data_IF_934934889321
#
_entry.id   IF_934934889321
#
_cell.length_a   1.000
_cell.length_b   1.000
_cell.length_c   1.000
_cell.angle_alpha   90.00
_cell.angle_beta   90.00
_cell.angle_gamma   90.00
#
_symmetry.space_group_name_H-M   'P 1'
#
loop_
_entity.id
_entity.type
_entity.pdbx_description
1 polymer ?
#
# COMPACT_ATOMS: atom_id res chain seq x y z
N UNK A 1 24.19 8.28 -20.75
CA UNK A 1 22.95 7.18 -19.62
C UNK A 1 21.45 7.65 -19.08
N UNK A 2 21.25 8.83 -19.46
CA UNK A 2 19.49 9.01 -19.65
C UNK A 2 18.85 8.66 -20.21
N UNK A 3 19.65 8.73 -22.00
CA UNK A 3 18.14 7.41 -22.26
C UNK A 3 18.81 5.76 -22.00
N UNK A 4 19.43 5.26 -21.55
CA UNK A 4 19.60 3.64 -20.84
C UNK A 4 18.63 3.84 -19.74
N UNK A 5 18.85 5.02 -19.01
CA UNK A 5 17.74 4.99 -17.70
C UNK A 5 16.39 5.08 -18.52
N UNK A 6 16.10 5.40 -19.17
CA UNK A 6 14.53 5.73 -19.88
C UNK A 6 14.16 4.48 -20.37
N UNK A 7 15.27 3.51 -21.35
CA UNK A 7 15.22 2.17 -21.80
C UNK A 7 14.75 0.92 -21.18
N UNK A 8 15.62 1.40 -19.56
CA UNK A 8 15.34 0.10 -18.21
C UNK A 8 13.87 0.35 -17.76
N UNK A 9 13.76 1.88 -17.37
CA UNK A 9 12.26 2.01 -16.76
C UNK A 9 10.46 1.84 -18.19
N UNK A 10 10.90 1.57 -19.27
CA UNK A 10 10.02 1.05 -20.22
C UNK A 10 10.13 -0.28 -20.30
N UNK A 11 11.37 -0.99 -20.16
CA UNK A 11 10.89 -2.66 -19.91
C UNK A 11 10.47 -2.84 -18.74
N UNK A 12 11.09 -2.21 -17.22
CA UNK A 12 10.66 -2.55 -16.32
C UNK A 12 9.00 -2.24 -15.83
N UNK A 13 8.21 -1.69 -17.08
CA UNK A 13 6.69 -1.39 -17.01
C UNK A 13 6.24 -2.47 -18.10
N UNK A 14 6.61 -2.55 -19.13
CA UNK A 14 6.49 -4.07 -20.15
C UNK A 14 6.80 -5.39 -19.17
N UNK A 15 7.53 -5.32 -18.37
CA UNK A 15 7.87 -6.72 -16.91
C UNK A 15 6.43 -6.29 -16.01
N UNK A 16 5.69 -5.34 -16.41
CA UNK A 16 4.09 -5.75 -15.40
C UNK A 16 4.71 -5.04 -13.88
N UNK A 17 6.50 -4.44 -13.52
CA UNK A 17 6.79 -3.16 -12.49
C UNK A 17 5.54 -2.74 -12.18
N UNK A 18 5.06 -2.62 -10.95
CA UNK A 18 4.34 -1.24 -10.62
C UNK A 18 4.36 0.35 -10.65
N UNK A 19 3.73 1.08 -10.52
CA UNK A 19 3.89 2.05 -11.22
C UNK A 19 5.00 3.04 -10.07
N UNK A 20 4.33 2.63 -8.91
CA UNK A 20 5.12 3.14 -8.00
C UNK A 20 6.60 2.85 -8.01
N UNK A 21 6.93 1.32 -8.06
CA UNK A 21 8.42 1.02 -8.56
C UNK A 21 9.20 1.61 -9.57
N UNK A 22 8.59 1.62 -10.55
CA UNK A 22 8.81 2.59 -11.62
C UNK A 22 9.34 4.18 -11.35
N UNK A 23 8.71 4.89 -11.08
CA UNK A 23 8.59 6.02 -10.38
C UNK A 23 9.94 5.93 -9.15
N UNK A 24 9.76 5.39 -8.42
CA UNK A 24 11.03 5.20 -7.07
C UNK A 24 12.27 4.79 -7.56
N UNK A 25 12.37 3.78 -8.99
CA UNK A 25 13.45 3.50 -9.14
C UNK A 25 13.79 4.95 -10.12
N UNK A 26 13.09 5.44 -10.98
CA UNK A 26 13.58 6.74 -11.76
C UNK A 26 14.41 7.89 -10.64
N UNK A 27 13.76 7.62 -9.58
CA UNK A 27 14.21 9.01 -9.08
C UNK A 27 15.69 8.45 -8.22
N UNK A 28 15.60 7.64 -8.03
CA UNK A 28 16.95 6.67 -7.33
C UNK A 28 17.99 6.86 -8.52
N UNK A 29 17.37 6.46 -9.65
CA UNK A 29 18.57 6.78 -10.86
C UNK A 29 18.89 7.93 -10.95
N UNK A 30 17.89 9.10 -11.17
CA UNK A 30 18.20 10.16 -11.14
C UNK A 30 19.05 10.67 -10.40
N UNK A 31 19.12 10.82 -8.74
CA UNK A 31 20.12 10.91 -7.80
C UNK A 31 21.31 10.42 -8.04
N UNK A 32 21.84 9.02 -8.55
CA UNK A 32 22.71 8.33 -8.48
C UNK A 32 23.65 9.15 -9.79
N UNK A 33 23.11 9.18 -11.01
CA UNK A 33 23.37 9.86 -11.99
C UNK A 33 24.08 11.30 -11.75
N UNK A 34 23.36 12.30 -10.99
CA UNK A 34 23.56 13.47 -9.94
C UNK A 34 24.54 13.49 -9.71
N UNK A 35 24.97 12.75 -8.80
CA UNK A 35 25.98 11.67 -7.93
C UNK A 35 27.25 11.89 -9.13
N UNK A 36 27.25 11.14 -9.86
CA UNK A 36 28.50 10.26 -10.72
C UNK A 36 28.88 11.68 -11.44
N UNK A 37 27.67 12.96 -11.99
CA UNK A 37 28.40 14.19 -12.51
C UNK A 37 28.60 15.11 -11.43
N UNK A 38 28.99 15.01 -10.76
CA UNK A 38 29.64 15.69 -9.55
C UNK A 38 30.65 14.78 -9.64
N UNK A 39 30.99 13.80 -9.53
CA UNK A 39 32.37 13.38 -9.48
C UNK A 39 33.06 13.16 -10.31
N UNK A 40 32.62 12.81 -11.36
CA UNK A 40 33.30 12.93 -12.94
C UNK A 40 32.91 14.00 -13.85
N UNK A 41 32.99 15.32 -13.59
CA UNK A 41 32.66 16.51 -13.71
C UNK A 41 32.98 16.75 -15.41
N UNK A 42 33.87 16.39 -15.90
CA UNK A 42 35.00 16.41 -16.60
C UNK A 42 34.36 15.24 -17.61
N UNK A 43 33.85 14.10 -17.41
CA UNK A 43 33.90 12.92 -17.96
C UNK A 43 32.72 13.54 -19.01
N UNK A 44 32.67 12.83 -20.21
CA UNK A 44 31.89 12.75 -21.24
C UNK A 44 30.49 11.89 -20.65
N UNK A 45 29.50 12.27 -21.16
CA UNK A 45 28.20 11.45 -20.49
C UNK A 45 28.20 10.20 -20.96
N UNK A 46 28.28 9.89 -22.40
CA UNK A 46 28.47 8.71 -22.74
C UNK A 46 29.57 6.97 -22.11
N UNK A 47 30.65 7.70 -21.47
CA UNK A 47 31.64 7.13 -20.37
C UNK A 47 31.21 6.92 -19.05
N UNK A 48 30.24 7.94 -18.76
CA UNK A 48 29.48 7.91 -17.03
C UNK A 48 29.12 6.37 -16.70
N UNK A 49 28.80 5.45 -17.73
CA UNK A 49 28.30 4.27 -17.22
C UNK A 49 29.38 3.29 -17.18
N UNK A 50 30.69 3.14 -17.68
CA UNK A 50 31.95 2.65 -17.49
C UNK A 50 32.87 2.54 -16.46
N UNK A 51 32.38 4.31 -15.54
CA UNK A 51 33.01 4.57 -14.29
C UNK A 51 32.41 3.84 -13.35
N UNK A 52 30.82 3.53 -14.19
CA UNK A 52 30.70 3.19 -12.14
C UNK A 52 31.59 1.35 -11.86
N UNK A 53 32.04 2.09 -10.62
CA UNK A 53 32.69 0.63 -10.09
C UNK A 53 32.29 0.74 -8.46
N UNK A 54 32.62 -0.54 -7.56
CA UNK A 54 31.98 -0.80 -6.20
C UNK A 54 32.44 0.76 -5.51
N UNK A 55 33.92 0.84 -5.62
CA UNK A 55 34.02 2.46 -5.12
C UNK A 55 33.00 3.27 -4.90
N UNK A 56 32.97 3.99 -6.67
CA UNK A 56 31.86 4.60 -6.69
C UNK A 56 30.38 4.27 -6.14
N UNK A 57 30.22 3.33 -6.21
CA UNK A 57 28.97 2.68 -5.38
C UNK A 57 28.63 3.14 -3.64
N UNK A 58 29.61 3.03 -3.21
CA UNK A 58 30.35 3.11 -2.03
C UNK A 58 30.61 4.50 -1.64
N UNK A 59 30.92 5.65 -2.28
CA UNK A 59 30.92 6.72 -2.15
C UNK A 59 29.54 7.58 -2.33
N UNK A 60 28.89 6.75 -3.45
CA UNK A 60 27.31 7.49 -2.97
C UNK A 60 26.51 7.11 -1.48
N UNK A 61 26.59 5.53 -1.61
CA UNK A 61 25.81 6.13 -0.39
C UNK A 61 26.47 6.02 1.06
N UNK A 62 27.97 6.79 0.62
CA UNK A 62 28.34 7.39 2.03
C UNK A 62 27.52 8.75 1.79
N UNK A 63 27.82 9.14 0.76
CA UNK A 63 26.97 10.35 0.55
C UNK A 63 25.40 10.53 1.29
N UNK A 64 24.95 9.45 0.99
CA UNK A 64 23.55 9.15 1.53
C UNK A 64 23.03 9.42 2.65
N UNK A 65 24.42 8.39 3.76
CA UNK A 65 24.48 8.72 5.10
C UNK A 65 24.37 10.22 5.64
N UNK A 66 25.69 10.65 5.02
CA UNK A 66 25.68 12.09 5.59
C UNK A 66 24.44 13.20 5.23
N UNK A 67 23.87 12.63 4.50
CA UNK A 67 22.83 13.72 4.64
C UNK A 67 21.62 13.12 5.04
N UNK A 68 21.83 11.98 6.17
CA UNK A 68 21.34 11.53 6.76
C UNK A 68 19.72 10.12 6.74
N UNK A 69 20.29 10.04 5.27
CA UNK A 69 19.41 9.41 5.25
C UNK A 69 19.35 7.71 5.64
N UNK A 70 17.72 7.39 5.97
CA UNK A 70 17.25 5.86 6.56
C UNK A 70 17.58 4.64 5.93
N UNK A 71 18.85 3.66 6.75
CA UNK A 71 19.47 2.50 6.19
C UNK A 71 18.40 1.85 5.07
N UNK A 72 17.12 1.89 5.39
CA UNK A 72 16.31 1.04 4.17
C UNK A 72 16.09 1.90 2.53
N UNK A 73 16.01 2.96 2.91
CA UNK A 73 16.11 3.78 1.88
C UNK A 73 17.44 3.73 0.89
N UNK A 74 18.68 3.88 1.60
CA UNK A 74 19.88 3.63 1.40
C UNK A 74 19.73 1.98 0.34
N UNK A 75 19.55 1.32 1.23
CA UNK A 75 19.23 -0.37 0.61
C UNK A 75 18.49 -0.15 -0.62
N UNK A 76 17.24 0.31 -0.89
CA UNK A 76 16.33 0.43 -1.71
C UNK A 76 17.07 1.02 -2.72
N UNK A 77 18.03 2.45 -2.56
CA UNK A 77 18.49 3.38 -4.22
C UNK A 77 20.02 2.14 -4.70
N UNK A 78 20.49 1.04 -3.72
CA UNK A 78 21.29 0.65 -4.09
C UNK A 78 20.78 -0.99 -4.93
N UNK A 79 19.19 -1.59 -4.66
CA UNK A 79 18.97 -2.35 -5.87
C UNK A 79 18.69 -2.03 -6.72
N UNK A 80 17.87 -0.52 -7.29
CA UNK A 80 17.57 0.24 -8.06
C UNK A 80 18.78 -0.12 -9.17
N UNK A 81 19.81 0.45 -8.31
CA UNK A 81 21.33 0.55 -9.28
C UNK A 81 21.72 -1.03 -9.58
N UNK A 82 21.22 -1.99 -8.53
CA UNK A 82 21.79 -3.35 -9.26
C UNK A 82 20.61 -3.95 -10.00
N UNK A 83 19.32 -3.36 -10.04
CA UNK A 83 18.93 -3.66 -11.15
C UNK A 83 18.99 -2.71 -12.18
N UNK A 84 19.60 -1.86 -12.58
CA UNK A 84 19.62 -1.32 -13.79
C UNK A 84 20.97 -1.56 -14.15
N UNK A 85 22.09 -1.93 -13.56
CA UNK A 85 23.03 -2.32 -14.01
C UNK A 85 22.89 -3.62 -14.15
N UNK A 86 22.06 -4.37 -14.11
CA UNK A 86 22.08 -5.31 -14.71
C UNK A 86 21.80 -5.75 -15.88
N UNK A 87 20.60 -5.08 -16.37
CA UNK A 87 19.51 -4.49 -17.25
C UNK A 87 21.34 -3.98 -18.35
N UNK A 88 22.16 -3.32 -18.92
CA UNK A 88 23.51 -2.52 -18.85
C UNK A 88 24.32 -4.05 -19.30
N UNK A 89 24.69 -5.04 -18.31
CA UNK A 89 24.82 -6.42 -18.49
C UNK A 89 24.31 -6.88 -19.62
N UNK A 90 22.54 -7.28 -19.25
CA UNK A 90 21.90 -7.81 -20.56
C UNK A 90 21.56 -6.99 -21.89
N UNK A 91 22.16 -5.82 -21.66
CA UNK A 91 22.34 -4.82 -23.49
C UNK A 91 23.67 -5.27 -23.87
N UNK A 92 24.92 -6.13 -23.38
CA UNK A 92 26.34 -5.91 -23.73
C UNK A 92 27.10 -4.49 -23.36
N UNK A 93 26.49 -3.66 -22.35
CA UNK A 93 26.92 -2.56 -22.22
C UNK A 93 28.04 -2.11 -21.05
N UNK A 94 28.25 -3.79 -20.12
CA UNK A 94 28.96 -3.81 -19.21
C UNK A 94 29.11 -5.43 -19.13
N UNK A 95 30.20 -5.61 -18.88
CA UNK A 95 30.97 -7.08 -18.41
C UNK A 95 30.67 -8.04 -17.34
N UNK A 96 30.32 -6.89 -16.02
CA UNK A 96 29.69 -7.42 -15.14
C UNK A 96 29.01 -6.17 -14.59
N UNK A 97 28.37 -6.54 -13.61
CA UNK A 97 27.30 -5.80 -12.20
C UNK A 97 28.19 -5.14 -11.13
N UNK A 98 29.23 -4.06 -10.63
CA UNK A 98 29.73 -3.80 -9.73
C UNK A 98 28.64 -3.67 -8.66
N UNK A 99 27.55 -3.15 -9.06
CA UNK A 99 26.52 -3.48 -7.44
C UNK A 99 26.72 -4.24 -6.80
N UNK A 100 26.79 -5.61 -7.13
CA UNK A 100 26.65 -6.90 -6.96
C UNK A 100 27.70 -7.34 -5.89
N UNK A 101 28.89 -6.51 -5.46
CA UNK A 101 30.00 -6.72 -4.67
C UNK A 101 30.00 -5.26 -3.72
N UNK A 102 28.47 -4.66 -3.65
CA UNK A 102 28.65 -3.50 -2.75
C UNK A 102 27.50 -4.43 -1.50
N UNK A 103 27.77 -4.42 -0.43
CA UNK A 103 27.09 -4.90 0.96
C UNK A 103 26.32 -3.63 1.01
N UNK A 104 24.54 -4.31 1.29
CA UNK A 104 23.48 -3.43 1.77
C UNK A 104 23.78 -2.99 3.16
N UNK A 105 23.29 -1.68 4.26
CA UNK A 105 23.12 -1.70 5.55
C UNK A 105 22.34 -2.88 5.88
N UNK A 106 22.58 -3.61 6.60
CA UNK A 106 22.13 -4.47 7.88
C UNK A 106 20.44 -3.65 7.91
N UNK A 107 19.47 -4.14 7.38
CA UNK A 107 17.99 -3.26 8.22
C UNK A 107 17.81 -4.12 9.99
N UNK A 108 18.03 -3.19 10.64
CA UNK A 108 17.24 -3.47 11.94
C UNK A 108 15.49 -3.80 11.30
N UNK A 109 15.44 -4.77 11.70
CA UNK A 109 13.44 -4.78 11.60
C UNK A 109 13.33 -5.00 12.83
N UNK A 110 12.62 -3.84 13.77
CA UNK A 110 11.90 -3.52 14.99
C UNK A 110 10.63 -4.32 14.29
N UNK A 111 10.25 -4.41 15.51
CA UNK A 111 8.91 -5.52 15.25
C UNK A 111 7.91 -4.45 14.76
N UNK A 112 6.90 -4.61 14.00
CA UNK A 112 6.01 -2.74 13.35
C UNK A 112 5.50 -2.96 14.38
N UNK A 113 4.82 -1.87 14.97
CA UNK A 113 4.47 -1.27 16.31
C UNK A 113 2.74 -1.52 15.78
N UNK A 114 2.12 -2.63 16.88
CA UNK A 114 0.78 -2.77 16.57
C UNK A 114 -0.05 -2.16 17.64
N UNK A 115 -1.19 -1.95 17.37
CA UNK A 115 -2.23 -1.84 18.52
C UNK A 115 -2.63 -2.86 18.91
N UNK A 116 -3.07 -3.05 20.30
CA UNK A 116 -3.91 -3.94 21.45
C UNK A 116 -5.24 -4.03 21.20
N UNK A 117 -5.99 -5.11 21.43
CA UNK A 117 -7.30 -4.64 20.85
C UNK A 117 -8.38 -3.92 21.55
N UNK A 118 -7.99 -3.13 22.80
CA UNK A 118 -8.56 -2.04 23.19
C UNK A 118 -8.07 -0.78 22.70
N UNK A 119 -6.89 -0.95 22.29
CA UNK A 119 -6.30 0.37 21.20
C UNK A 119 -6.86 0.48 20.02
N UNK A 120 -7.75 -0.96 19.77
CA UNK A 120 -8.03 -0.70 18.05
C UNK A 120 -9.33 -0.25 18.21
N UNK A 121 -10.19 -0.77 19.31
CA UNK A 121 -11.40 -0.41 19.84
C UNK A 121 -11.79 1.31 20.11
N UNK A 122 -10.72 1.92 20.78
CA UNK A 122 -10.29 3.43 21.22
C UNK A 122 -10.36 3.92 19.79
N UNK A 123 -9.54 3.95 18.76
CA UNK A 123 -9.41 4.37 17.52
C UNK A 123 -10.80 3.93 16.65
N UNK A 124 -11.25 3.27 17.02
CA UNK A 124 -12.68 2.69 16.02
C UNK A 124 -13.98 3.45 16.82
N UNK A 125 -13.49 3.92 17.68
CA UNK A 125 -14.60 5.17 18.01
C UNK A 125 -14.59 6.20 18.32
N UNK A 126 -13.35 6.60 18.54
CA UNK A 126 -12.50 7.97 17.93
C UNK A 126 -13.65 8.77 17.38
N UNK A 127 -14.12 8.72 15.95
CA UNK A 127 -15.22 9.12 15.24
C UNK A 127 -16.41 9.22 15.46
N UNK A 128 -16.82 10.12 16.20
CA UNK A 128 -18.34 10.87 16.86
C UNK A 128 -18.53 11.42 16.14
N UNK A 129 -18.85 12.06 15.08
CA UNK A 129 -19.54 13.25 14.80
C UNK A 129 -20.45 12.39 13.52
N UNK A 130 -21.15 14.08 13.27
CA UNK A 130 -22.52 13.53 12.30
C UNK A 130 -22.41 13.85 10.52
N UNK A 131 -21.27 14.33 10.74
CA UNK A 131 -21.01 15.00 9.25
C UNK A 131 -20.90 13.92 8.43
N UNK A 132 -20.90 14.30 6.87
CA UNK A 132 -20.46 13.15 5.74
C UNK A 132 -19.11 12.96 5.74
N UNK A 133 -18.11 13.51 6.47
CA UNK A 133 -17.05 13.43 6.52
C UNK A 133 -16.52 12.05 7.54
N UNK A 134 -17.06 12.62 8.91
CA UNK A 134 -17.38 11.30 9.86
C UNK A 134 -17.85 10.46 9.64
N UNK A 135 -18.40 10.43 9.21
CA UNK A 135 -19.85 8.97 8.63
C UNK A 135 -18.49 8.54 7.75
N UNK A 136 -17.87 9.06 6.62
CA UNK A 136 -16.74 8.14 5.69
C UNK A 136 -15.75 7.95 6.66
N UNK A 137 -14.97 8.68 7.28
CA UNK A 137 -13.70 8.43 8.36
C UNK A 137 -13.86 7.20 8.91
N UNK A 138 -15.58 7.18 9.91
CA UNK A 138 -15.45 5.79 10.58
C UNK A 138 -15.88 4.86 9.50
N UNK A 139 -16.35 4.89 8.56
CA UNK A 139 -16.58 3.97 7.63
C UNK A 139 -15.10 3.32 6.79
N UNK A 140 -14.61 4.02 6.80
CA UNK A 140 -13.18 3.66 6.51
C UNK A 140 -11.92 3.03 7.18
N UNK A 141 -12.06 3.90 8.96
CA UNK A 141 -11.68 2.77 9.48
C UNK A 141 -12.12 1.44 10.23
N UNK A 142 -13.39 1.36 10.19
CA UNK A 142 -14.30 0.35 10.32
C UNK A 142 -14.03 -0.84 9.29
N UNK A 143 -13.94 -0.65 7.93
CA UNK A 143 -13.10 -1.54 6.78
C UNK A 143 -12.43 -1.89 6.97
N UNK A 144 -10.83 -0.66 6.85
CA UNK A 144 -9.74 -1.28 7.20
C UNK A 144 -9.23 -1.96 8.04
N UNK A 145 -9.93 -1.91 9.39
CA UNK A 145 -9.46 -2.67 10.36
C UNK A 145 -10.08 -4.40 9.99
N UNK A 146 -11.60 -4.27 9.87
CA UNK A 146 -12.37 -5.26 9.85
C UNK A 146 -11.68 -6.34 8.76
N UNK A 147 -11.32 -5.53 7.64
CA UNK A 147 -10.68 -6.54 6.40
C UNK A 147 -9.37 -6.37 6.66
N UNK A 148 -8.59 -6.04 6.82
CA UNK A 148 -7.57 -5.91 6.89
C UNK A 148 -6.47 -6.14 5.57
N UNK A 149 -7.02 -5.31 4.74
CA UNK A 149 -7.03 -4.87 3.16
C UNK A 149 -5.64 -4.02 3.21
N UNK A 150 -4.63 -3.93 1.92
CA UNK A 150 -4.22 -2.72 1.70
C UNK A 150 -4.56 -1.30 1.62
N UNK A 151 -3.81 -0.29 2.05
CA UNK A 151 -4.59 1.06 2.33
C UNK A 151 -4.66 1.47 0.71
N UNK A 152 -3.61 0.79 -0.56
CA UNK A 152 -3.83 1.11 -1.82
C UNK A 152 -5.39 0.16 -2.41
N UNK A 153 -5.46 -1.21 -1.86
CA UNK A 153 -7.16 -1.75 -2.31
C UNK A 153 -8.10 -0.84 -1.56
N UNK A 154 -8.00 -0.73 -0.83
CA UNK A 154 -9.19 0.24 0.28
C UNK A 154 -9.60 1.56 -0.39
N UNK A 155 -8.46 2.04 -1.03
CA UNK A 155 -8.75 3.43 -1.58
C UNK A 155 -9.19 3.43 -3.04
N UNK A 156 -8.60 1.68 -3.18
CA UNK A 156 -9.10 1.31 -5.22
C UNK A 156 -10.34 1.13 -5.13
N UNK A 157 -11.12 0.68 -4.02
CA UNK A 157 -12.32 0.01 -4.10
C UNK A 157 -13.63 0.97 -4.54
N UNK A 158 -14.63 0.59 -5.23
CA UNK A 158 -16.00 1.44 -5.83
C UNK A 158 -16.85 0.90 -4.83
N UNK A 159 -18.21 1.16 -5.09
CA UNK A 159 -18.89 0.69 -5.04
C UNK A 159 -19.77 -0.55 -4.63
N UNK A 160 -19.80 -1.12 -6.26
CA UNK A 160 -19.59 -1.98 -6.34
C UNK A 160 -19.10 -3.23 -6.16
N UNK A 161 -17.45 -3.04 -5.67
CA UNK A 161 -17.07 -3.96 -4.68
C UNK A 161 -17.40 -4.37 -3.63
N UNK A 162 -18.35 -3.85 -3.19
CA UNK A 162 -19.04 -3.73 -1.59
C UNK A 162 -20.54 -4.92 -1.60
N UNK A 163 -20.14 -5.54 -1.21
CA UNK A 163 -21.24 -6.58 -0.71
C UNK A 163 -21.48 -6.36 1.01
N UNK A 164 -22.85 -5.61 1.03
CA UNK A 164 -23.29 -5.61 2.65
C UNK A 164 -23.95 -6.32 2.84
N UNK A 165 -24.91 -7.40 2.10
CA UNK A 165 -25.20 -8.51 2.52
C UNK A 165 -24.41 -9.76 3.22
N UNK A 166 -23.70 -10.02 2.17
CA UNK A 166 -22.86 -11.05 1.65
C UNK A 166 -21.93 -10.74 2.94
N UNK A 167 -21.55 -9.43 3.44
CA UNK A 167 -20.67 -8.68 4.38
C UNK A 167 -19.21 -9.25 3.80
N UNK A 168 -18.78 -8.81 2.41
CA UNK A 168 -17.41 -9.21 1.87
C UNK A 168 -17.28 -8.11 0.97
N UNK A 169 -16.34 -7.89 0.51
CA UNK A 169 -15.39 -6.69 -0.33
C UNK A 169 -14.64 -7.14 -1.33
N UNK A 170 -14.36 -6.99 -2.66
CA UNK A 170 -13.96 -8.00 -3.74
C UNK A 170 -12.58 -6.94 -3.71
N UNK A 171 -11.50 -7.01 -3.29
CA UNK A 171 -10.08 -6.11 -4.08
C UNK A 171 -9.00 -7.37 -4.68
N UNK A 172 -8.66 -5.89 -5.49
CA UNK A 172 -7.65 -5.93 -6.58
C UNK A 172 -6.11 -5.60 -6.10
N UNK A 173 -5.53 -7.27 -5.89
CA UNK A 173 -4.24 -6.92 -5.18
C UNK A 173 -3.32 -6.84 -6.48
N UNK A 174 -1.61 -7.48 -6.12
CA UNK A 174 -0.25 -7.47 -7.30
C UNK A 174 -0.78 -7.78 -8.32
N UNK A 175 -0.65 -7.73 -9.31
CA UNK A 175 -0.71 -8.35 -10.90
C UNK A 175 -2.28 -8.69 -11.47
N UNK A 176 -2.86 -7.63 -10.61
CA UNK A 176 -4.70 -7.97 -10.99
C UNK A 176 -4.99 -9.17 -10.60
N UNK A 177 -4.62 -9.80 -9.36
CA UNK A 177 -5.31 -10.96 -8.55
C UNK A 177 -6.60 -10.50 -8.11
N UNK A 178 -7.82 -10.58 -8.02
CA UNK A 178 -9.00 -10.32 -7.46
C UNK A 178 -9.17 -11.37 -5.94
N UNK A 179 -9.27 -11.11 -5.12
CA UNK A 179 -9.91 -11.78 -3.74
C UNK A 179 -11.23 -11.40 -3.08
N UNK A 180 -11.91 -11.82 -2.70
CA UNK A 180 -12.98 -11.26 -1.24
C UNK A 180 -12.28 -11.51 0.13
N UNK A 181 -12.66 -10.73 0.73
CA UNK A 181 -11.78 -10.46 1.72
C UNK A 181 -13.81 -10.02 2.99
N UNK A 182 -13.90 -10.77 3.75
CA UNK A 182 -15.19 -10.67 4.57
C UNK A 182 -14.81 -9.32 5.96
N UNK A 183 -15.95 -8.87 6.20
CA UNK A 183 -15.66 -8.29 7.11
C UNK A 183 -17.06 -7.89 8.32
N UNK A 184 -16.93 -7.70 9.61
CA UNK A 184 -17.43 -8.04 10.64
C UNK A 184 -18.99 -6.49 10.73
N UNK A 185 -20.04 -7.18 11.14
CA UNK A 185 -21.01 -6.18 11.31
C UNK A 185 -20.98 -4.61 11.50
N UNK A 186 -19.87 -4.52 12.28
CA UNK A 186 -20.07 -3.11 13.29
C UNK A 186 -19.54 -2.14 11.62
N UNK A 187 -18.35 -2.94 10.47
CA UNK A 187 -18.34 -2.46 9.22
C UNK A 187 -19.48 -2.07 8.33
N UNK A 188 -20.14 -2.67 8.46
CA UNK A 188 -21.63 -2.76 7.74
C UNK A 188 -22.47 -1.70 8.21
N UNK A 189 -22.59 -1.36 9.21
CA UNK A 189 -23.14 -0.39 9.83
C UNK A 189 -22.82 1.13 9.72
N UNK A 190 -21.19 0.90 9.35
CA UNK A 190 -20.60 2.10 9.82
C UNK A 190 -20.49 2.79 7.71
N UNK A 191 -20.57 1.20 7.14
CA UNK A 191 -20.64 1.46 5.44
C UNK A 191 -21.90 2.17 4.88
N UNK A 192 -23.34 1.42 5.61
CA UNK A 192 -24.15 2.10 5.15
C UNK A 192 -24.70 3.33 5.77
N UNK A 193 -23.97 3.79 7.07
CA UNK A 193 -24.10 5.22 7.34
C UNK A 193 -23.57 6.21 6.58
N UNK A 194 -22.74 5.75 6.09
CA UNK A 194 -22.06 6.78 5.15
C UNK A 194 -22.16 6.48 3.61
N UNK A 195 -22.73 5.41 2.90
CA UNK A 195 -23.27 5.36 1.72
C UNK A 195 -24.58 6.37 1.72
N UNK A 196 -25.50 6.53 2.59
CA UNK A 196 -26.60 7.49 3.09
C UNK A 196 -26.47 8.62 2.80
N UNK A 197 -25.29 9.12 2.72
CA UNK A 197 -24.65 10.46 3.13
C UNK A 197 -23.22 10.74 2.21
N UNK A 198 -23.29 9.75 1.40
CA UNK A 198 -22.11 9.67 -0.02
C UNK A 198 -21.97 11.14 -0.97
N UNK A 199 -22.55 11.04 -1.54
CA UNK A 199 -23.18 11.98 -2.74
C UNK A 199 -23.23 13.48 -2.36
N UNK A 200 -23.08 13.57 -0.87
CA UNK A 200 -23.24 15.60 -0.56
C UNK A 200 -22.03 15.11 -0.08
N UNK A 201 -21.10 14.77 -0.38
CA UNK A 201 -19.43 15.32 -0.83
C UNK A 201 -19.17 15.02 -2.16
N UNK A 202 -19.99 14.40 -2.97
CA UNK A 202 -19.56 14.98 -4.18
C UNK A 202 -20.45 16.39 -5.05
N UNK A 203 -20.93 17.43 -3.87
CA UNK A 203 -21.78 18.41 -4.21
C UNK A 203 -23.19 18.28 -4.51
N UNK A 204 -23.20 17.17 -5.06
CA UNK A 204 -24.66 16.55 -5.21
C UNK A 204 -26.07 16.54 -3.58
N UNK A 205 -27.23 17.15 -4.03
CA UNK A 205 -28.31 17.03 -3.26
C UNK A 205 -28.55 15.64 -2.26
N UNK A 206 -28.88 15.59 -1.39
CA UNK A 206 -28.78 13.84 -1.08
C UNK A 206 -30.34 13.03 -1.42
N UNK A 207 -31.30 13.75 -2.23
CA UNK A 207 -32.36 13.36 -3.19
C UNK A 207 -31.91 12.63 -4.23
N UNK A 208 -30.56 12.91 -4.95
CA UNK A 208 -30.17 12.62 -6.31
C UNK A 208 -29.55 11.06 -6.04
N UNK A 209 -28.92 10.83 -4.89
CA UNK A 209 -28.05 9.36 -4.39
C UNK A 209 -28.21 8.31 -5.07
N UNK A 210 -29.71 8.04 -5.40
CA UNK A 210 -29.97 6.46 -5.83
C UNK A 210 -29.45 6.34 -7.85
N UNK A 211 -29.96 8.19 -8.16
CA UNK A 211 -29.47 8.33 -10.12
C UNK A 211 -28.30 8.33 -10.17
N UNK A 212 -27.73 8.77 -9.35
CA UNK A 212 -25.86 8.92 -9.82
C UNK A 212 -25.36 7.87 -10.19
N UNK A 213 -25.43 6.55 -9.15
CA UNK A 213 -24.94 4.90 -9.40
C UNK A 213 -25.42 4.65 -11.17
N UNK A 214 -26.11 5.19 -11.72
CA UNK A 214 -26.51 4.50 -12.78
C UNK A 214 -25.95 5.51 -13.75
N UNK A 215 -25.00 6.69 -13.88
CA UNK A 215 -24.61 7.23 -14.82
C UNK A 215 -23.28 7.11 -14.99
N UNK A 216 -23.09 6.20 -15.92
CA UNK A 216 -21.47 6.36 -16.75
C UNK A 216 -21.21 5.38 -16.74
N UNK A 217 -20.28 4.36 -17.45
CA UNK A 217 -19.49 3.42 -17.22
C UNK A 217 -18.21 3.27 -16.65
N UNK A 218 -17.92 4.25 -15.90
CA UNK A 218 -16.73 4.46 -14.98
C UNK A 218 -17.63 3.77 -13.72
N UNK A 219 -16.71 3.07 -12.97
CA UNK A 219 -16.77 2.41 -11.46
C UNK A 219 -16.82 3.81 -10.60
N UNK A 220 -17.60 3.73 -10.04
CA UNK A 220 -17.86 4.70 -8.99
C UNK A 220 -17.07 4.67 -7.00
N UNK A 221 -15.81 5.61 -7.22
CA UNK A 221 -15.42 5.09 -6.27
C UNK A 221 -15.61 5.19 -4.73
N UNK A 222 -15.43 3.87 -4.25
CA UNK A 222 -16.23 3.81 -2.80
C UNK A 222 -16.25 4.97 -1.90
N UNK A 223 -15.08 5.34 -1.01
CA UNK A 223 -14.49 6.71 -0.57
C UNK A 223 -13.85 7.77 -1.22
N UNK A 224 -14.50 8.78 -1.14
CA UNK A 224 -14.33 10.11 -1.44
C UNK A 224 -13.66 11.06 -0.67
N UNK A 225 -12.69 11.95 -1.10
CA UNK A 225 -12.14 13.15 -0.85
C UNK A 225 -13.13 14.49 -0.76
N UNK A 226 -12.63 15.03 0.21
CA UNK A 226 -13.47 16.99 0.21
C UNK A 226 -13.94 17.46 -1.03
N UNK A 227 -13.37 16.88 -2.26
CA UNK A 227 -13.49 17.51 -3.69
C UNK A 227 -14.66 16.70 -4.74
N UNK A 228 -15.46 15.44 -3.73
CA UNK A 228 -15.69 14.20 -4.82
C UNK A 228 -14.89 13.26 -5.47
N UNK A 229 -13.95 13.31 -5.71
CA UNK A 229 -13.04 12.00 -5.85
C UNK A 229 -12.47 11.29 -5.58
N UNK A 230 -11.99 10.61 -5.88
CA UNK A 230 -11.67 9.27 -5.45
C UNK A 230 -10.70 9.78 -4.04
N UNK A 231 -10.37 8.98 -2.60
CA UNK A 231 -9.79 9.06 -1.60
C UNK A 231 -7.87 8.45 -2.36
N UNK A 232 -7.20 9.34 -1.68
CA UNK A 232 -5.85 8.44 -1.80
C UNK A 232 -5.17 7.96 -0.56
N UNK A 233 -4.41 7.35 -0.99
CA UNK A 233 -3.43 6.47 0.58
C UNK A 233 -3.29 7.67 1.14
N UNK A 234 -2.44 8.95 1.11
CA UNK A 234 -1.89 10.14 1.91
C UNK A 234 -2.79 10.45 2.42
N UNK A 235 -4.29 10.38 2.08
CA UNK A 235 -4.96 11.21 2.63
C UNK A 235 -6.30 9.59 3.73
N UNK A 236 -5.89 8.84 3.85
CA UNK A 236 -6.09 7.44 4.54
C UNK A 236 -4.98 7.49 5.92
N UNK A 237 -3.64 7.81 5.53
CA UNK A 237 -2.53 7.87 6.81
C UNK A 237 -2.87 9.52 7.40
N UNK A 238 -3.01 10.47 6.69
CA UNK A 238 -3.69 11.50 7.78
C UNK A 238 -4.96 11.50 8.34
N UNK A 239 -5.70 10.77 8.01
CA UNK A 239 -6.94 10.69 8.78
C UNK A 239 -6.40 9.63 10.40
N UNK A 240 -5.94 8.54 9.60
CA UNK A 240 -5.29 7.52 10.80
C UNK A 240 -4.48 8.83 12.07
N UNK A 241 -3.48 9.09 11.29
CA UNK A 241 -2.53 10.06 12.07
C UNK A 241 -3.65 10.98 12.97
N UNK A 242 -4.61 11.69 12.51
CA UNK A 242 -5.79 12.90 12.86
C UNK A 242 -6.07 11.58 14.29
N UNK A 243 -6.79 10.42 14.17
CA UNK A 243 -7.96 10.25 15.15
C UNK A 243 -6.99 9.16 16.07
N UNK A 244 -5.50 8.91 15.51
CA UNK A 244 -4.78 8.07 16.87
C UNK A 244 -4.16 9.33 17.81
N UNK A 245 -4.14 10.72 17.12
CA UNK A 245 -3.35 12.31 18.13
C UNK A 245 -4.91 12.15 18.81
N UNK A 246 -6.57 11.93 18.31
CA UNK A 246 -7.70 12.41 18.82
C UNK A 246 -8.09 11.68 20.22
N UNK A 247 -7.71 10.10 19.93
CA UNK A 247 -7.70 8.95 21.07
C UNK A 247 -7.00 8.96 22.13
N UNK A 248 -5.87 10.10 21.82
CA UNK A 248 -5.16 10.27 23.38
C UNK A 248 -4.19 9.41 23.40
N UNK A 249 -3.59 8.45 22.38
CA UNK A 249 -2.67 7.57 22.24
C UNK A 249 -1.35 7.74 21.03
N UNK A 250 -0.34 7.86 22.47
CA UNK A 250 1.19 8.43 22.10
C UNK A 250 2.04 7.56 21.33
N UNK A 251 1.31 6.46 20.38
CA UNK A 251 1.86 5.23 19.50
C UNK A 251 1.39 6.54 17.88
N UNK A 252 2.74 6.05 17.03
CA UNK A 252 2.22 6.44 15.59
C UNK A 252 2.26 4.88 14.92
N UNK A 253 1.10 4.69 14.01
CA UNK A 253 0.55 3.63 13.61
C UNK A 253 0.27 3.70 12.25
N UNK A 254 1.30 3.35 11.39
CA UNK A 254 1.06 3.08 9.79
C UNK A 254 -0.32 2.23 9.63
N UNK A 255 -0.97 2.74 7.90
CA UNK A 255 -2.02 2.11 7.58
C UNK A 255 -1.44 0.55 7.72
N UNK A 256 0.23 0.17 7.56
CA UNK A 256 0.99 -1.15 7.26
C UNK A 256 0.22 -1.50 8.62
N UNK A 257 0.81 -0.80 10.24
CA UNK A 257 0.52 -0.99 11.59
C UNK A 257 -0.67 -1.43 11.78
N UNK A 258 -1.91 -1.34 11.34
CA UNK A 258 -2.84 -1.12 11.36
C UNK A 258 -3.55 -2.29 10.82
N UNK A 259 -3.33 -3.16 9.61
CA UNK A 259 -3.32 -4.27 9.43
C UNK A 259 -2.31 -5.24 9.71
N UNK A 260 -1.47 -4.98 10.55
CA UNK A 260 -0.49 -5.98 10.95
C UNK A 260 -1.07 -6.20 12.46
N UNK A 261 -1.93 -4.98 12.84
CA UNK A 261 -2.97 -5.13 14.06
C UNK A 261 -4.05 -6.49 13.87
N UNK A 262 -4.67 -6.12 12.93
CA UNK A 262 -5.49 -6.95 12.53
C UNK A 262 -4.91 -8.88 12.43
N UNK A 263 -4.15 -8.81 11.76
CA UNK A 263 -3.35 -9.97 11.83
C UNK A 263 -3.21 -10.54 13.07
N UNK A 264 -2.64 -9.68 13.95
CA UNK A 264 -1.62 -10.33 15.00
C UNK A 264 -3.28 -10.47 15.87
N UNK A 265 -4.18 -9.63 15.84
CA UNK A 265 -5.25 -10.36 16.59
C UNK A 265 -6.46 -11.58 16.82
N UNK A 266 -6.41 -11.59 15.24
CA UNK A 266 -7.15 -13.05 14.49
C UNK A 266 -6.10 -13.85 15.11
N UNK A 267 -4.87 -13.90 14.76
CA UNK A 267 -3.64 -15.05 15.72
C UNK A 267 -4.11 -15.17 16.93
N UNK A 268 -4.02 -14.32 17.72
CA UNK A 268 -4.18 -14.03 19.02
C UNK A 268 -5.67 -15.04 19.52
N UNK A 269 -6.84 -15.03 18.75
CA UNK A 269 -7.85 -15.03 18.78
C UNK A 269 -7.79 -16.59 18.36
N UNK A 270 -6.94 -17.49 17.63
CA UNK A 270 -6.75 -19.03 17.08
C UNK A 270 -7.40 -18.97 15.88
N UNK A 271 -7.26 -17.96 14.73
CA UNK A 271 -7.65 -18.43 13.25
C UNK A 271 -6.12 -18.89 13.02
N UNK A 272 -6.44 -19.77 11.79
CA UNK A 272 -5.32 -20.67 10.96
C UNK A 272 -4.73 -19.28 10.26
N UNK A 273 -3.24 -20.28 10.56
CA UNK A 273 -1.94 -18.79 10.15
C UNK A 273 -2.23 -18.93 8.86
N UNK A 274 -2.91 -19.82 8.10
CA UNK A 274 -2.95 -20.27 6.39
C UNK A 274 -4.40 -19.13 5.99
N UNK A 275 -5.29 -19.01 6.90
CA UNK A 275 -6.58 -18.31 7.01
C UNK A 275 -5.94 -17.19 6.71
N UNK A 276 -4.92 -16.63 7.58
CA UNK A 276 -4.57 -15.41 7.66
C UNK A 276 -3.81 -14.73 6.78
N UNK A 277 -3.14 -15.77 6.05
CA UNK A 277 -2.57 -15.61 4.55
C UNK A 277 -2.95 -15.52 3.88
N UNK A 278 -4.18 -16.46 3.44
CA UNK A 278 -4.73 -15.80 2.15
C UNK A 278 -6.09 -14.70 2.74
N UNK A 279 -6.38 -14.53 3.27
CA UNK A 279 -7.09 -12.67 4.23
C UNK A 279 -6.57 -11.81 3.52
N UNK A 280 -5.12 -11.88 3.84
CA UNK A 280 -3.86 -10.98 3.60
C UNK A 280 -3.52 -10.64 2.35
N UNK A 281 -3.61 -11.80 1.32
CA UNK A 281 -3.31 -12.30 0.01
C UNK A 281 -1.69 -12.55 0.06
N UNK A 282 -0.78 -12.83 0.48
CA UNK A 282 0.60 -12.96 0.82
C UNK A 282 0.81 -13.60 -0.45
N UNK A 283 1.73 -13.46 -1.65
CA UNK A 283 1.75 -14.13 -3.26
C UNK A 283 3.06 -15.37 -3.03
N UNK A 284 2.60 -16.12 -1.84
CA UNK A 284 3.97 -17.00 -1.70
C UNK A 284 3.29 -18.68 -1.60
N UNK A 285 2.26 -18.56 -1.97
CA UNK A 285 1.62 -20.08 -2.00
C UNK A 285 0.95 -20.08 -3.25
N UNK A 286 1.21 -21.15 -4.26
CA UNK A 286 0.89 -21.02 -5.24
C UNK A 286 -0.45 -22.09 -5.30
N UNK A 287 -1.46 -21.86 -4.94
CA UNK A 287 -2.58 -22.31 -5.65
C UNK A 287 -3.79 -20.81 -5.75
N UNK A 288 -4.05 -20.84 -6.92
CA UNK A 288 -5.42 -20.17 -7.70
C UNK A 288 -6.62 -20.81 -6.95
N UNK A 289 -6.86 -21.58 -5.72
CA UNK A 289 -7.86 -21.88 -5.40
C UNK A 289 -9.05 -20.50 -5.94
N UNK A 290 -10.04 -21.04 -6.56
CA UNK A 290 -11.31 -20.31 -7.29
C UNK A 290 -11.97 -20.27 -5.88
N UNK A 291 -12.36 -19.05 -4.74
CA UNK A 291 -13.24 -19.07 -3.87
C UNK A 291 -14.59 -19.59 -4.59
N UNK A 292 -15.23 -20.91 -3.97
CA UNK A 292 -16.32 -21.51 -4.24
C UNK A 292 -17.24 -20.47 -2.89
N UNK A 293 -18.70 -20.63 -2.68
CA UNK A 293 -19.10 -20.14 -1.82
C UNK A 293 -18.88 -20.59 -0.48
N UNK A 294 -18.48 -22.18 -0.43
CA UNK A 294 -18.32 -22.91 0.88
C UNK A 294 -16.58 -22.30 1.42
N UNK A 295 -15.83 -21.82 0.53
CA UNK A 295 -15.21 -21.58 1.57
C UNK A 295 -14.99 -19.84 2.12
N UNK A 296 -16.32 -18.90 1.82
CA UNK A 296 -16.48 -17.71 2.40
C UNK A 296 -17.22 -17.88 3.53
N UNK A 297 -17.97 -18.76 3.88
CA UNK A 297 -18.82 -18.76 4.40
C UNK A 297 -18.00 -19.43 5.47
N UNK A 298 -16.63 -20.57 5.61
CA UNK A 298 -15.82 -21.03 6.24
C UNK A 298 -15.34 -20.14 6.77
N UNK A 299 -14.34 -19.33 6.00
CA UNK A 299 -13.88 -18.06 6.44
C UNK A 299 -14.93 -16.72 7.13
N UNK A 300 -15.69 -16.78 6.62
CA UNK A 300 -16.96 -16.07 8.05
C UNK A 300 -16.84 -16.60 9.28
N UNK A 301 -17.22 -17.95 9.03
CA UNK A 301 -17.31 -18.70 10.25
C UNK A 301 -16.01 -18.47 11.19
N UNK A 302 -14.79 -18.78 10.84
CA UNK A 302 -13.14 -18.10 11.54
C UNK A 302 -12.98 -16.71 11.68
N UNK A 303 -13.89 -15.86 11.20
CA UNK A 303 -13.61 -14.65 11.14
C UNK A 303 -14.64 -14.13 12.13
N UNK A 304 -15.93 -14.73 12.38
CA UNK A 304 -16.68 -14.07 13.46
C UNK A 304 -16.60 -14.93 14.82
N UNK A 305 -15.82 -15.77 14.82
CA UNK A 305 -15.10 -16.49 16.29
C UNK A 305 -14.12 -15.84 16.37
N UNK A 306 -13.07 -15.14 15.37
CA UNK A 306 -11.79 -14.83 16.25
C UNK A 306 -11.51 -13.24 16.16
N UNK A 307 -12.67 -12.25 15.27
CA UNK A 307 -12.38 -10.76 15.06
C UNK A 307 -13.28 -10.77 16.26
N UNK A 308 -12.32 -9.58 16.97
CA UNK A 308 -12.80 -8.50 17.76
C UNK A 308 -14.23 -7.77 17.89
N UNK A 309 -14.59 -7.95 16.70
CA UNK A 309 -15.86 -7.10 16.37
C UNK A 309 -16.40 -7.29 14.78
N UNK A 310 -16.67 -8.53 15.45
CA UNK A 310 -17.25 -9.56 14.34
C UNK A 310 -18.71 -9.04 14.24
#
# INVERSE_FOLDING_TARGET
MQQLVAAFLRELEAEGASPHTVRNYSIDLAQFGGFLRLMHAEAPEATLLTLIDPLTIRAFMGSLRTRGLAAGTTARKVAALRSFLQFGCRRGLLDWNPARLVRTPKLQKPLPPHLTVDQAFQLLATPQGTTPRDRRDRAILELFYASGIRVGELTGLNVEDVDLAGRAVRVVGKGKKERIVPFGAAAVVALKAYLAVRDVLRGGRPEEAGTLLRRGGRRAPLFLNHRGGRLTARSVERLLETYLRKSGMGKAITPHGLRHSFATHLLQAGADLRVIQELLGHARLSTTQRYTHVNLDQLMAVYDKAHPKA
#
